data_IF_883379910634
#
_entry.id   IF_883379910634
#
_cell.length_a   1.000
_cell.length_b   1.000
_cell.length_c   1.000
_cell.angle_alpha   90.00
_cell.angle_beta   90.00
_cell.angle_gamma   90.00
#
_symmetry.space_group_name_H-M   'P 1'
#
loop_
_entity.id
_entity.type
_entity.pdbx_description
1 polymer ?
#
# COMPACT_ATOMS: atom_id res chain seq x y z
N UNK A 1 -4.38 16.97 -21.56
CA UNK A 1 -4.80 14.98 -21.86
C UNK A 1 -4.12 14.61 -23.05
N UNK A 2 -3.93 15.33 -24.20
CA UNK A 2 -3.40 14.53 -25.58
C UNK A 2 -1.93 14.51 -25.20
N UNK A 3 -1.15 15.26 -24.54
CA UNK A 3 0.74 15.16 -24.52
C UNK A 3 1.14 14.45 -23.09
N UNK A 4 -0.11 13.89 -22.60
CA UNK A 4 0.27 13.19 -21.36
C UNK A 4 0.34 11.58 -21.39
N UNK A 5 -0.70 11.35 -22.32
CA UNK A 5 -0.99 9.93 -22.47
C UNK A 5 0.90 9.43 -23.20
N UNK A 6 1.34 10.18 -24.00
CA UNK A 6 2.49 9.56 -24.76
C UNK A 6 3.54 10.03 -24.08
N UNK A 7 3.89 10.84 -23.34
CA UNK A 7 5.13 11.08 -22.06
C UNK A 7 5.14 10.02 -21.10
N UNK A 8 4.20 8.84 -20.57
CA UNK A 8 4.14 7.88 -19.62
C UNK A 8 4.54 6.45 -20.25
N UNK A 9 3.40 6.44 -21.89
CA UNK A 9 4.38 5.76 -23.00
C UNK A 9 5.93 5.60 -22.99
N UNK A 10 6.29 6.79 -23.66
CA UNK A 10 7.63 7.35 -23.89
C UNK A 10 8.38 6.80 -23.10
N UNK A 11 8.61 6.71 -21.74
CA UNK A 11 8.87 6.00 -20.43
C UNK A 11 8.84 4.67 -19.89
N UNK A 12 8.22 4.33 -20.56
CA UNK A 12 7.39 2.64 -20.09
C UNK A 12 7.93 2.11 -21.10
N UNK A 13 7.95 2.66 -22.89
CA UNK A 13 8.45 1.32 -23.53
C UNK A 13 10.00 1.94 -24.47
N UNK A 14 10.74 2.64 -23.42
CA UNK A 14 12.32 3.24 -24.17
C UNK A 14 11.96 1.56 -25.00
N UNK A 15 12.50 0.68 -24.74
CA UNK A 15 12.36 -0.36 -25.77
C UNK A 15 12.04 -0.73 -27.39
N UNK A 16 10.64 -0.08 -27.24
CA UNK A 16 9.73 0.02 -28.68
C UNK A 16 10.27 1.33 -29.30
N UNK A 17 10.73 2.15 -28.50
CA UNK A 17 10.94 3.68 -29.12
C UNK A 17 12.30 3.48 -29.88
N UNK A 18 13.27 3.11 -28.69
CA UNK A 18 14.67 2.47 -29.58
C UNK A 18 14.51 2.15 -30.69
N UNK A 19 13.83 0.86 -31.01
CA UNK A 19 13.51 -0.01 -32.00
C UNK A 19 13.23 1.16 -32.99
N UNK A 20 11.86 1.76 -33.05
CA UNK A 20 11.46 2.57 -34.03
C UNK A 20 11.99 3.47 -34.47
N UNK A 21 12.61 4.50 -32.93
CA UNK A 21 14.17 5.13 -33.85
C UNK A 21 15.05 4.37 -34.98
N UNK A 22 15.39 3.57 -34.34
CA UNK A 22 16.72 2.66 -35.12
C UNK A 22 16.12 2.56 -36.57
N UNK A 23 14.83 2.16 -36.58
CA UNK A 23 14.17 1.71 -38.19
C UNK A 23 14.27 3.02 -38.95
N UNK A 24 13.97 4.42 -38.31
CA UNK A 24 13.47 5.31 -39.24
C UNK A 24 15.09 5.73 -39.71
N UNK A 25 15.88 5.71 -38.59
CA UNK A 25 17.74 6.53 -39.04
C UNK A 25 17.93 5.83 -40.25
N UNK A 26 17.83 4.67 -39.67
CA UNK A 26 18.48 3.48 -40.64
C UNK A 26 18.18 3.50 -42.25
N UNK A 27 16.78 3.90 -42.45
CA UNK A 27 16.11 3.76 -43.90
C UNK A 27 16.56 5.20 -44.29
N UNK A 28 16.63 6.14 -43.31
CA UNK A 28 16.59 7.56 -43.92
C UNK A 28 18.89 7.65 -44.18
N UNK A 29 18.90 7.19 -43.48
CA UNK A 29 20.47 6.83 -44.00
C UNK A 29 21.75 6.03 -44.71
N UNK A 30 20.50 4.97 -45.35
CA UNK A 30 20.66 3.95 -46.13
C UNK A 30 21.47 4.67 -47.67
N UNK A 31 20.49 5.70 -47.80
CA UNK A 31 21.13 6.34 -48.91
C UNK A 31 22.93 6.79 -49.11
N UNK A 32 22.99 7.11 -48.19
CA UNK A 32 24.61 7.74 -47.85
C UNK A 32 25.54 6.81 -47.49
N UNK A 33 25.37 5.10 -47.46
CA UNK A 33 25.81 4.01 -47.09
C UNK A 33 26.11 3.85 -45.80
N UNK A 34 25.20 4.08 -44.71
CA UNK A 34 26.14 4.25 -43.42
C UNK A 34 24.94 3.60 -42.70
N UNK A 35 25.01 2.38 -42.10
CA UNK A 35 24.30 1.60 -41.28
C UNK A 35 24.53 1.47 -40.29
N UNK A 36 23.23 2.35 -39.57
CA UNK A 36 23.03 2.55 -38.05
C UNK A 36 22.79 1.14 -37.07
N UNK A 37 23.59 1.06 -36.23
CA UNK A 37 23.29 -0.30 -35.54
C UNK A 37 22.71 -0.01 -34.22
N UNK A 38 22.75 0.65 -33.52
CA UNK A 38 21.93 1.04 -32.50
C UNK A 38 21.87 2.57 -32.18
N UNK A 39 20.58 3.06 -31.61
CA UNK A 39 20.12 4.49 -30.91
C UNK A 39 19.69 4.01 -29.71
N UNK A 40 19.77 5.18 -29.01
CA UNK A 40 19.69 4.90 -27.67
C UNK A 40 19.42 6.82 -26.82
N UNK A 41 18.12 6.59 -26.56
CA UNK A 41 17.76 7.89 -25.83
C UNK A 41 18.64 8.45 -24.67
N UNK A 42 19.39 9.32 -24.95
CA UNK A 42 20.07 9.42 -23.22
C UNK A 42 19.27 10.48 -22.61
N UNK A 43 18.92 11.49 -22.61
CA UNK A 43 17.91 12.65 -21.47
C UNK A 43 16.93 12.91 -22.28
N UNK A 44 15.82 12.74 -21.81
CA UNK A 44 14.47 13.50 -22.40
C UNK A 44 14.12 14.54 -21.04
N UNK A 45 14.31 16.09 -21.63
CA UNK A 45 14.18 17.32 -20.82
C UNK A 45 12.62 17.24 -20.83
N UNK A 46 12.10 17.38 -19.80
CA UNK A 46 11.21 18.21 -19.43
C UNK A 46 10.29 19.26 -19.21
N UNK A 47 9.69 20.08 -19.47
CA UNK A 47 9.24 21.56 -18.96
C UNK A 47 9.11 20.84 -17.59
N UNK A 48 9.40 22.77 -17.21
CA UNK A 48 9.43 22.39 -15.63
C UNK A 48 8.24 22.73 -14.99
N UNK A 49 6.97 22.93 -15.93
CA UNK A 49 5.24 23.21 -15.19
C UNK A 49 5.08 22.09 -15.32
N UNK A 50 5.38 21.03 -16.55
CA UNK A 50 5.02 19.68 -16.67
C UNK A 50 5.11 18.43 -15.65
N UNK A 51 6.58 18.69 -15.44
CA UNK A 51 6.96 18.21 -13.87
C UNK A 51 6.03 18.44 -12.89
N UNK A 52 5.73 19.71 -12.16
CA UNK A 52 4.96 20.12 -11.16
C UNK A 52 3.40 19.59 -10.99
N UNK A 53 3.32 19.55 -12.37
CA UNK A 53 2.18 18.94 -12.79
C UNK A 53 1.77 17.75 -12.41
N UNK A 54 2.51 16.45 -13.46
CA UNK A 54 2.60 15.41 -12.97
C UNK A 54 2.92 14.71 -11.62
N UNK A 55 4.10 15.61 -11.06
CA UNK A 55 3.99 14.89 -9.42
C UNK A 55 2.72 15.55 -8.46
N UNK A 56 2.05 16.73 -9.31
CA UNK A 56 0.95 16.51 -8.29
C UNK A 56 -0.53 15.79 -8.23
N UNK A 57 -0.45 15.31 -9.73
CA UNK A 57 -1.18 14.37 -10.03
C UNK A 57 -0.98 13.35 -9.76
N UNK A 58 0.49 12.72 -9.70
CA UNK A 58 0.85 11.64 -8.97
C UNK A 58 0.60 11.14 -7.96
N UNK A 59 0.90 12.66 -6.79
CA UNK A 59 0.68 12.30 -5.43
C UNK A 59 -0.90 12.45 -4.84
N UNK A 60 -1.70 13.18 -5.95
CA UNK A 60 -3.36 12.74 -5.59
C UNK A 60 -3.87 11.19 -5.76
N UNK A 61 -3.34 10.57 -6.86
CA UNK A 61 -3.80 8.92 -7.63
C UNK A 61 -3.14 8.54 -6.21
N UNK A 62 -2.33 8.53 -5.63
CA UNK A 62 -1.51 7.92 -4.19
C UNK A 62 -1.94 8.31 -3.47
N UNK A 63 -2.24 9.05 -2.54
CA UNK A 63 -3.23 9.49 -1.60
C UNK A 63 -4.61 8.95 -1.84
N UNK A 64 -5.16 9.01 -2.76
CA UNK A 64 -6.07 8.35 -3.24
C UNK A 64 -6.15 6.77 -3.05
N UNK A 65 -5.33 5.92 -3.46
CA UNK A 65 -5.13 5.03 -3.36
C UNK A 65 -4.86 4.08 -2.09
N UNK A 66 -4.24 5.23 -1.36
CA UNK A 66 -3.60 4.92 -0.11
C UNK A 66 -5.05 4.83 0.85
N UNK A 67 -6.32 6.05 1.12
CA UNK A 67 -7.32 5.82 1.27
C UNK A 67 -8.18 4.81 1.54
N UNK A 68 -8.03 4.25 -0.05
CA UNK A 68 -9.08 2.49 -0.48
C UNK A 68 -8.50 1.95 0.06
N UNK A 69 -6.95 1.47 -0.10
CA UNK A 69 -6.51 0.80 0.67
C UNK A 69 -6.71 0.49 2.40
N UNK A 70 -6.46 1.38 2.73
CA UNK A 70 -6.65 1.73 4.24
C UNK A 70 -8.24 1.29 4.76
N UNK A 71 -9.01 1.75 3.76
CA UNK A 71 -10.32 1.91 4.56
C UNK A 71 -10.67 0.34 4.07
N UNK A 72 -10.40 -0.37 2.81
CA UNK A 72 -10.50 -1.47 2.61
C UNK A 72 -9.35 -2.97 4.15
N UNK A 73 -8.72 -2.44 4.26
CA UNK A 73 -7.99 -3.05 5.62
C UNK A 73 -8.64 -2.72 6.83
N UNK A 74 -9.41 -1.51 6.98
CA UNK A 74 -10.26 -1.46 8.36
C UNK A 74 -11.64 -2.83 8.22
N UNK A 75 -11.92 -2.38 6.98
CA UNK A 75 -13.11 -3.30 6.81
C UNK A 75 -12.73 -4.75 7.10
N UNK A 76 -11.85 -5.71 6.43
CA UNK A 76 -10.97 -6.97 6.80
C UNK A 76 -11.07 -6.91 7.91
N UNK A 77 -10.49 -6.08 8.88
CA UNK A 77 -10.25 -6.13 10.32
C UNK A 77 -11.10 -6.11 10.77
N UNK A 78 -11.91 -5.25 10.59
CA UNK A 78 -13.44 -5.59 11.28
C UNK A 78 -14.56 -6.96 11.45
N UNK A 79 -14.23 -7.06 10.57
CA UNK A 79 -14.88 -8.83 9.88
C UNK A 79 -14.26 -9.67 10.47
N UNK A 80 -13.08 -9.89 10.46
CA UNK A 80 -12.22 -10.92 11.31
C UNK A 80 -12.22 -10.79 12.82
N UNK A 81 -12.43 -9.75 13.23
CA UNK A 81 -12.86 -9.11 14.62
C UNK A 81 -13.99 -9.65 15.41
N UNK A 82 -15.02 -9.25 14.47
CA UNK A 82 -16.41 -9.78 14.48
C UNK A 82 -16.54 -11.44 13.92
N UNK A 83 -16.06 -12.16 13.63
CA UNK A 83 -16.03 -13.62 13.44
C UNK A 83 -14.73 -14.01 13.98
N UNK A 84 -14.10 -13.54 14.79
CA UNK A 84 -13.43 -13.74 16.31
C UNK A 84 -14.39 -13.70 17.89
N UNK A 85 -15.04 -12.70 17.64
CA UNK A 85 -16.44 -12.15 18.84
C UNK A 85 -17.12 -13.17 18.67
N UNK A 86 -18.02 -13.77 17.72
CA UNK A 86 -19.02 -14.60 17.97
C UNK A 86 -18.31 -16.18 17.74
N UNK A 87 -17.52 -16.41 17.91
CA UNK A 87 -16.56 -17.82 18.16
C UNK A 87 -16.25 -17.39 19.56
N UNK A 88 -16.25 -16.12 20.44
CA UNK A 88 -15.83 -16.59 21.65
C UNK A 88 -16.66 -16.30 22.77
N UNK A 89 -18.21 -15.62 21.88
CA UNK A 89 -19.39 -15.55 22.61
C UNK A 89 -19.87 -17.00 22.36
N UNK A 90 -19.73 -18.08 21.71
CA UNK A 90 -20.30 -19.36 21.40
C UNK A 90 -19.57 -20.05 22.39
N UNK A 91 -17.80 -20.28 22.88
CA UNK A 91 -17.06 -20.65 23.81
C UNK A 91 -16.38 -20.16 24.89
N UNK A 92 -17.53 -19.79 25.85
CA UNK A 92 -16.86 -19.46 27.12
C UNK A 92 -15.70 -19.60 27.70
N UNK A 93 -14.88 -20.66 27.59
CA UNK A 93 -13.50 -20.57 27.51
C UNK A 93 -12.68 -20.16 27.29
N UNK A 94 -12.96 -19.38 25.76
CA UNK A 94 -12.11 -19.12 25.37
C UNK A 94 -12.01 -17.46 25.81
N UNK A 95 -12.92 -16.42 26.52
CA UNK A 95 -12.28 -15.43 27.06
C UNK A 95 -11.45 -15.55 27.97
N UNK A 96 -11.51 -16.67 28.91
CA UNK A 96 -10.48 -17.41 30.34
C UNK A 96 -8.93 -17.27 29.54
N UNK A 97 -9.13 -18.21 28.85
CA UNK A 97 -7.94 -18.21 27.49
C UNK A 97 -7.23 -16.74 27.12
N UNK A 98 -8.48 -16.07 26.39
CA UNK A 98 -8.02 -14.46 26.28
C UNK A 98 -7.61 -13.59 27.68
N UNK A 99 -7.60 -13.72 28.51
CA UNK A 99 -7.80 -13.27 29.89
C UNK A 99 -5.94 -13.71 30.49
N UNK A 100 -5.97 -14.99 30.26
CA UNK A 100 -4.86 -15.71 30.48
C UNK A 100 -3.31 -14.87 29.72
N UNK A 101 -4.14 -14.71 28.48
CA UNK A 101 -2.78 -13.95 27.14
C UNK A 101 -2.43 -12.98 27.70
N UNK A 102 -3.71 -11.73 27.88
CA UNK A 102 -3.58 -10.91 28.00
C UNK A 102 -2.62 -10.46 29.31
N UNK A 103 -2.98 -10.96 30.50
CA UNK A 103 -1.96 -11.29 32.01
C UNK A 103 -0.34 -11.89 31.39
N UNK A 104 0.04 -12.66 30.30
CA UNK A 104 1.12 -13.11 30.24
C UNK A 104 1.90 -11.95 29.31
N UNK A 105 0.98 -11.18 28.46
CA UNK A 105 1.40 -9.65 27.73
C UNK A 105 2.10 -8.62 28.80
N UNK A 106 0.82 -8.50 29.77
CA UNK A 106 1.46 -7.13 30.75
C UNK A 106 2.54 -8.05 31.26
N UNK A 107 2.67 -9.50 31.95
CA UNK A 107 3.77 -9.56 32.93
C UNK A 107 5.06 -9.24 31.60
N UNK A 108 4.75 -9.15 30.61
CA UNK A 108 6.44 -9.37 29.46
C UNK A 108 6.62 -7.77 29.33
N UNK A 109 5.71 -7.15 29.28
CA UNK A 109 5.99 -5.82 29.47
C UNK A 109 6.17 -5.39 30.79
N UNK A 110 7.44 -4.60 31.37
CA UNK A 110 8.12 -4.65 32.53
C UNK A 110 7.52 -3.09 32.95
N UNK A 111 6.11 -2.75 32.92
CA UNK A 111 5.80 -1.94 33.80
C UNK A 111 4.43 -2.37 34.52
N UNK A 112 4.67 -1.29 35.88
CA UNK A 112 4.68 -1.58 37.42
C UNK A 112 3.49 -0.81 38.18
N UNK A 113 2.70 -0.50 37.06
CA UNK A 113 1.13 -0.37 37.51
C UNK A 113 0.54 -1.04 36.76
N UNK A 114 -0.05 -2.54 37.85
CA UNK A 114 -1.09 -2.99 37.26
C UNK A 114 -2.89 -2.68 37.47
N UNK A 115 -3.16 -2.01 36.22
CA UNK A 115 -4.48 -1.90 36.45
C UNK A 115 -5.20 -3.06 36.20
N UNK A 116 -6.09 -3.26 37.41
CA UNK A 116 -6.98 -5.05 37.30
C UNK A 116 -8.02 -4.55 37.04
N UNK A 117 -8.56 -4.31 35.92
CA UNK A 117 -10.02 -4.85 35.70
C UNK A 117 -10.98 -5.80 36.24
N UNK A 118 -11.46 -6.01 37.39
CA UNK A 118 -12.57 -6.85 38.54
C UNK A 118 -13.49 -7.22 37.01
N UNK A 119 -13.64 -8.37 36.94
CA UNK A 119 -15.33 -8.93 36.42
C UNK A 119 -15.81 -8.68 37.84
N UNK A 120 -17.51 -7.93 37.27
CA UNK A 120 -18.45 -7.42 38.17
C UNK A 120 -19.23 -8.94 38.58
N UNK A 121 -19.07 -9.41 38.55
CA UNK A 121 -19.58 -11.17 38.49
C UNK A 121 -18.74 -11.81 40.10
N UNK A 122 -17.05 -11.61 39.92
CA UNK A 122 -16.64 -11.88 41.08
C UNK A 122 -17.00 -10.83 42.22
N UNK A 123 -17.03 -9.53 42.24
CA UNK A 123 -17.63 -8.72 42.88
C UNK A 123 -19.05 -8.95 43.52
N UNK A 124 -20.36 -9.70 42.82
CA UNK A 124 -21.57 -9.69 42.76
C UNK A 124 -21.40 -10.63 44.30
N UNK A 125 -20.23 -11.67 44.23
CA UNK A 125 -20.61 -12.85 44.85
C UNK A 125 -20.22 -12.57 46.33
N UNK A 126 -18.94 -11.24 46.07
CA UNK A 126 -18.50 -10.67 48.05
C UNK A 126 -19.98 -9.68 48.18
N UNK A 127 -20.64 -9.47 47.41
CA UNK A 127 -21.82 -8.41 47.62
C UNK A 127 -23.23 -8.78 47.77
N UNK A 128 -23.74 -10.26 48.01
CA UNK A 128 -24.75 -10.68 47.82
C UNK A 128 -24.06 -11.48 49.55
N UNK A 129 -24.86 -10.78 50.46
CA UNK A 129 -25.52 -11.39 51.76
C UNK A 129 -26.33 -12.06 51.63
#
# INVERSE_FOLDING_TARGET
MLGQSELDELLTQREKLNQSLTKIIDEHTDPWGVKVSTVEIKEVELAEEMKRMMAAQAEAERERRAKIIHAEGEFQAAEKLAQAGAVIAREPVTLQLRYLQTLTEIATERNSTLIFPLPIDLITMFMKK
#
